data_IF_673661022878
#
_entry.id   IF_673661022878
#
_cell.length_a   1.000
_cell.length_b   1.000
_cell.length_c   1.000
_cell.angle_alpha   90.00
_cell.angle_beta   90.00
_cell.angle_gamma   90.00
#
_symmetry.space_group_name_H-M   'P 1'
#
loop_
_entity.id
_entity.type
_entity.pdbx_description
1 polymer ?
#
# COMPACT_ATOMS: atom_id res chain seq x y z
N UNK A 1 0.11 -7.15 31.07
CA UNK A 1 -0.17 -8.07 30.06
C UNK A 1 0.87 -7.92 28.91
N UNK A 2 1.65 -9.11 28.90
CA UNK A 2 2.40 -8.95 27.51
C UNK A 2 1.92 -8.73 26.17
N UNK A 3 2.67 -7.67 25.59
CA UNK A 3 1.67 -7.30 24.31
C UNK A 3 2.39 -8.54 23.11
N UNK A 4 1.49 -8.77 22.33
CA UNK A 4 2.11 -9.40 21.06
C UNK A 4 3.57 -9.05 20.54
N UNK A 5 3.43 -10.56 19.93
CA UNK A 5 5.26 -10.21 18.71
C UNK A 5 4.58 -9.20 18.11
N UNK A 6 3.18 -8.98 17.22
CA UNK A 6 2.90 -8.52 16.46
C UNK A 6 2.78 -6.84 16.92
N UNK A 7 1.96 -6.37 17.86
CA UNK A 7 2.03 -5.34 18.60
C UNK A 7 3.48 -4.60 18.59
N UNK A 8 4.60 -5.51 19.35
CA UNK A 8 5.54 -5.00 19.56
C UNK A 8 6.41 -4.44 18.07
N UNK A 9 6.62 -5.14 16.84
CA UNK A 9 6.43 -4.81 15.66
C UNK A 9 6.01 -3.61 15.27
N UNK A 10 4.71 -3.52 15.23
CA UNK A 10 3.87 -2.54 14.43
C UNK A 10 4.12 -1.07 15.13
N UNK A 11 4.46 -1.29 16.90
CA UNK A 11 5.38 -0.06 17.46
C UNK A 11 6.72 -0.12 16.90
N UNK A 12 7.12 -0.82 16.52
CA UNK A 12 8.68 -0.09 16.18
C UNK A 12 8.67 0.10 14.25
N UNK A 13 8.05 -0.23 13.74
CA UNK A 13 7.37 0.43 12.16
C UNK A 13 7.08 1.85 12.80
N UNK A 14 5.71 2.18 13.83
CA UNK A 14 5.38 3.75 13.89
C UNK A 14 6.47 4.67 15.02
N UNK A 15 7.70 3.86 15.78
CA UNK A 15 9.23 4.71 16.03
C UNK A 15 9.78 5.08 14.77
N UNK A 16 9.85 4.11 13.94
CA UNK A 16 10.56 4.59 12.50
C UNK A 16 9.64 5.38 11.67
N UNK A 17 8.58 5.39 11.42
CA UNK A 17 7.80 6.42 10.89
C UNK A 17 8.31 7.95 11.70
N UNK A 18 8.29 7.84 12.87
CA UNK A 18 8.08 8.92 13.59
C UNK A 18 9.23 9.44 13.73
N UNK A 19 10.42 8.79 13.77
CA UNK A 19 11.76 9.54 13.27
C UNK A 19 12.32 10.16 11.74
N UNK A 20 11.01 9.84 10.79
CA UNK A 20 11.40 10.18 9.56
C UNK A 20 12.28 9.13 8.31
N UNK A 21 12.05 7.92 9.12
CA UNK A 21 12.97 6.91 8.18
C UNK A 21 12.15 6.42 6.51
N UNK A 22 10.61 6.54 6.83
CA UNK A 22 10.08 6.23 5.43
C UNK A 22 9.76 7.70 4.86
N UNK A 23 9.59 7.28 3.45
CA UNK A 23 9.34 8.63 2.60
C UNK A 23 7.24 9.01 2.61
N UNK A 24 7.03 10.08 2.95
CA UNK A 24 5.59 10.39 3.16
C UNK A 24 4.90 10.07 1.45
N UNK A 25 3.83 9.88 1.84
CA UNK A 25 3.26 8.95 0.61
C UNK A 25 2.46 10.32 -0.28
N UNK A 26 2.86 9.75 -1.44
CA UNK A 26 1.72 11.04 -2.46
C UNK A 26 3.21 12.28 -2.49
N UNK A 27 4.00 12.34 -2.27
CA UNK A 27 5.26 13.82 -2.26
C UNK A 27 6.03 12.65 -3.17
N UNK A 28 6.61 13.96 -4.35
CA UNK A 28 7.48 13.99 -5.34
C UNK A 28 8.42 12.75 -5.55
N UNK A 29 9.40 12.71 -4.16
CA UNK A 29 10.06 11.97 -3.53
C UNK A 29 9.83 10.45 -3.98
N UNK A 30 8.42 10.23 -2.88
CA UNK A 30 7.87 8.74 -2.97
C UNK A 30 7.20 8.54 -4.40
N UNK A 31 6.69 9.12 -4.97
CA UNK A 31 6.78 8.72 -6.14
C UNK A 31 8.03 8.11 -7.00
N UNK A 32 9.38 8.99 -7.30
CA UNK A 32 10.54 8.58 -7.56
C UNK A 32 11.34 7.73 -6.85
N UNK A 33 11.01 7.30 -5.54
CA UNK A 33 12.08 5.95 -4.85
C UNK A 33 10.42 4.66 -5.28
N UNK A 34 9.50 4.74 -5.86
CA UNK A 34 8.24 3.88 -6.06
C UNK A 34 9.14 3.80 -7.50
N UNK A 35 9.26 4.49 -8.43
CA UNK A 35 9.65 4.40 -9.57
C UNK A 35 10.55 3.30 -9.80
N UNK A 36 11.75 3.38 -8.94
CA UNK A 36 13.08 2.68 -8.87
C UNK A 36 13.00 1.10 -7.78
N UNK A 37 11.28 0.88 -7.68
CA UNK A 37 11.56 -0.44 -7.02
C UNK A 37 10.10 -0.79 -7.23
N UNK A 38 9.85 -2.50 -7.04
CA UNK A 38 9.04 -2.91 -7.14
C UNK A 38 7.88 -2.71 -5.97
N UNK A 39 6.87 -2.86 -5.85
CA UNK A 39 5.96 -2.46 -4.49
C UNK A 39 4.95 -3.45 -4.80
N UNK A 40 4.39 -3.81 -3.50
CA UNK A 40 3.41 -4.19 -3.05
C UNK A 40 2.29 -4.18 -4.26
N UNK A 41 2.07 -3.03 -4.36
CA UNK A 41 0.62 -2.55 -4.92
C UNK A 41 0.90 -2.76 -6.81
N UNK A 42 2.26 -3.29 -6.83
CA UNK A 42 2.74 -3.38 -8.74
C UNK A 42 2.87 -5.70 -9.03
N UNK A 43 3.21 -6.01 -7.73
CA UNK A 43 3.63 -7.35 -7.57
C UNK A 43 2.39 -8.41 -8.23
N UNK A 44 1.16 -8.17 -8.25
CA UNK A 44 0.11 -8.78 -9.43
C UNK A 44 0.56 -8.63 -10.41
N UNK A 45 0.58 -6.99 -10.97
CA UNK A 45 1.09 -7.48 -12.08
C UNK A 45 2.17 -7.71 -12.97
N UNK A 46 3.48 -7.71 -12.06
CA UNK A 46 4.55 -8.65 -12.32
C UNK A 46 4.77 -10.21 -12.89
N UNK A 47 3.56 -10.47 -11.72
CA UNK A 47 2.79 -12.10 -11.86
C UNK A 47 2.05 -12.22 -13.08
N UNK A 48 1.97 -11.14 -13.87
CA UNK A 48 0.33 -10.86 -14.91
C UNK A 48 -1.18 -11.64 -14.09
N UNK A 49 -0.90 -11.59 -12.44
CA UNK A 49 -2.27 -12.00 -12.36
C UNK A 49 -3.26 -10.73 -11.87
N UNK A 50 -2.93 -9.48 -12.55
CA UNK A 50 -3.34 -8.39 -12.31
C UNK A 50 -4.00 -7.93 -13.45
N UNK A 51 -5.68 -7.93 -13.64
CA UNK A 51 -6.59 -7.80 -14.40
C UNK A 51 -6.65 -6.32 -15.23
N UNK A 52 -5.80 -5.73 -14.58
CA UNK A 52 -6.26 -3.95 -15.03
C UNK A 52 -4.02 -3.35 -15.80
N UNK A 53 -3.40 -4.48 -15.23
CA UNK A 53 -2.18 -3.67 -15.85
C UNK A 53 -1.24 -5.24 -15.97
N UNK A 54 -0.90 -5.51 -17.22
CA UNK A 54 0.14 -6.61 -17.14
C UNK A 54 1.46 -6.31 -16.68
N UNK A 55 2.26 -7.67 -16.97
CA UNK A 55 3.57 -7.22 -16.64
C UNK A 55 4.79 -6.71 -17.35
N UNK A 56 3.86 -6.28 -18.80
CA UNK A 56 4.71 -5.92 -20.08
C UNK A 56 4.20 -4.33 -19.86
N UNK A 57 2.85 -3.83 -19.52
CA UNK A 57 2.50 -2.62 -19.48
C UNK A 57 3.48 -2.04 -18.18
N UNK A 58 3.47 -2.77 -17.05
CA UNK A 58 4.74 -2.46 -15.45
C UNK A 58 6.02 -2.35 -15.80
N UNK A 59 6.51 -2.80 -16.75
CA UNK A 59 7.99 -2.69 -17.34
C UNK A 59 8.22 -1.56 -17.87
N UNK A 60 7.28 -1.27 -19.06
CA UNK A 60 7.25 0.03 -20.08
C UNK A 60 7.37 0.81 -18.94
N UNK A 61 6.48 1.14 -17.98
CA UNK A 61 6.13 2.47 -16.83
C UNK A 61 7.57 2.51 -15.95
N UNK A 62 7.94 1.20 -15.31
CA UNK A 62 9.25 1.48 -15.08
C UNK A 62 10.60 2.20 -15.75
N UNK A 63 10.82 1.29 -17.04
CA UNK A 63 11.56 2.11 -18.42
C UNK A 63 11.35 3.41 -18.87
N UNK A 64 10.21 3.66 -18.70
CA UNK A 64 9.79 4.94 -19.59
C UNK A 64 8.33 6.02 -18.69
N UNK A 65 8.85 6.26 -17.60
CA UNK A 65 8.11 6.88 -16.67
C UNK A 65 7.13 8.32 -17.16
N UNK A 66 7.65 8.94 -18.06
CA UNK A 66 7.21 10.08 -18.39
C UNK A 66 6.45 9.31 -19.83
N UNK A 67 6.46 8.42 -19.94
CA UNK A 67 5.50 8.08 -21.52
C UNK A 67 4.31 7.38 -21.33
N UNK A 68 4.14 7.10 -20.43
CA UNK A 68 3.15 7.03 -19.63
C UNK A 68 2.41 8.00 -18.74
N UNK A 69 1.22 8.80 -19.50
CA UNK A 69 0.89 9.77 -18.67
C UNK A 69 0.22 9.63 -17.39
N UNK A 70 0.41 10.58 -16.79
CA UNK A 70 -0.77 10.91 -15.85
C UNK A 70 -1.98 10.06 -16.19
N UNK A 71 -2.95 9.02 -16.03
CA UNK A 71 -3.94 8.59 -16.49
C UNK A 71 -4.96 9.48 -15.51
N UNK A 72 -5.36 10.12 -15.60
CA UNK A 72 -6.26 10.65 -15.08
C UNK A 72 -7.84 10.05 -14.84
N UNK A 73 -7.72 9.27 -14.16
CA UNK A 73 -8.72 8.22 -14.14
C UNK A 73 -9.63 8.61 -13.08
N UNK A 74 -11.15 8.32 -13.43
CA UNK A 74 -11.76 9.06 -12.78
C UNK A 74 -11.75 8.03 -11.41
N UNK A 75 -11.86 6.56 -11.44
CA UNK A 75 -11.62 5.79 -10.23
C UNK A 75 -10.57 5.85 -9.82
N UNK A 76 -9.20 6.30 -10.52
CA UNK A 76 -8.05 6.91 -8.81
C UNK A 76 -8.28 8.11 -8.37
N UNK A 77 -9.09 9.12 -9.14
CA UNK A 77 -9.54 10.22 -8.24
C UNK A 77 -10.54 9.73 -7.37
N UNK A 78 -12.02 9.38 -7.53
CA UNK A 78 -12.60 8.57 -6.71
C UNK A 78 -11.86 7.64 -5.23
N UNK A 79 -10.82 6.43 -5.76
CA UNK A 79 -10.09 6.49 -4.96
C UNK A 79 -9.52 7.18 -3.69
N UNK A 80 -8.54 8.03 -4.49
CA UNK A 80 -7.66 9.07 -3.45
C UNK A 80 -8.65 9.96 -2.72
N UNK A 81 -9.77 9.89 -2.89
CA UNK A 81 -11.26 10.94 -2.11
C UNK A 81 -11.61 10.32 -1.06
N UNK A 82 -12.14 8.81 -1.40
CA UNK A 82 -12.65 8.53 -0.22
C UNK A 82 -12.15 7.65 0.48
N UNK A 83 -10.78 7.29 0.57
CA UNK A 83 -9.95 6.42 1.33
C UNK A 83 -9.91 6.98 2.37
N UNK A 84 -9.49 8.56 2.71
CA UNK A 84 -9.52 9.11 4.16
C UNK A 84 -11.04 8.83 4.58
N UNK A 85 -11.90 8.76 4.33
CA UNK A 85 -13.47 8.71 4.78
C UNK A 85 -13.60 7.09 5.47
N UNK A 86 -12.99 6.28 4.15
CA UNK A 86 -13.04 5.01 4.62
C UNK A 86 -12.26 4.36 6.09
N UNK A 87 -11.17 5.26 5.94
CA UNK A 87 -10.41 5.21 7.51
C UNK A 87 -11.23 5.76 8.73
N UNK A 88 -11.34 6.79 8.39
CA UNK A 88 -12.54 6.95 9.33
C UNK A 88 -14.20 6.20 9.74
N UNK A 89 -13.95 5.85 8.79
CA UNK A 89 -15.05 4.85 8.89
C UNK A 89 -15.07 3.58 9.97
N UNK A 90 -13.41 2.96 9.45
CA UNK A 90 -12.69 1.51 9.77
C UNK A 90 -12.69 2.09 11.29
N UNK A 91 -12.29 3.50 11.63
CA UNK A 91 -12.28 4.06 13.15
C UNK A 91 -12.64 3.52 14.15
N UNK A 92 -13.87 4.20 13.20
CA UNK A 92 -15.19 4.40 14.44
C UNK A 92 -16.03 3.28 14.53
N UNK A 93 -15.88 2.01 13.52
CA UNK A 93 -16.18 0.79 14.14
C UNK A 93 -15.38 -0.40 14.78
N UNK A 94 -14.19 -0.03 14.19
CA UNK A 94 -13.42 -0.86 15.28
C UNK A 94 -12.80 -0.26 16.56
N UNK A 95 -13.14 0.59 16.50
CA UNK A 95 -12.61 1.80 18.04
C UNK A 95 -10.83 1.14 17.93
N UNK A 96 -10.51 1.39 16.61
CA UNK A 96 -8.95 1.38 16.78
C UNK A 96 -8.12 2.35 16.12
N UNK A 97 -7.33 2.73 16.43
CA UNK A 97 -6.66 4.09 15.69
C UNK A 97 -5.86 3.86 14.89
N UNK A 98 -6.05 4.21 13.64
CA UNK A 98 -5.21 3.78 12.47
C UNK A 98 -4.05 5.10 12.24
N UNK A 99 -2.41 4.76 12.29
CA UNK A 99 -1.61 5.50 12.08
C UNK A 99 -0.95 5.51 10.79
N UNK A 100 -0.87 6.24 9.61
CA UNK A 100 -0.41 6.92 8.45
C UNK A 100 1.49 6.11 8.76
N UNK A 101 1.23 5.49 7.15
CA UNK A 101 3.38 5.13 7.18
C UNK A 101 3.23 5.16 6.10
N UNK A 102 4.58 5.63 5.37
CA UNK A 102 4.87 5.84 4.59
C UNK A 102 5.61 4.55 3.50
N UNK A 103 6.32 4.69 2.88
CA UNK A 103 6.81 3.74 1.98
C UNK A 103 8.08 3.18 2.82
N UNK A 104 7.63 1.79 3.67
CA UNK A 104 8.84 0.77 4.04
C UNK A 104 9.49 0.12 2.48
N UNK A 105 10.27 0.05 2.75
CA UNK A 105 11.45 -0.80 2.35
C UNK A 105 11.40 -2.03 2.57
N UNK A 106 11.65 -3.31 2.09
CA UNK A 106 12.11 -4.80 2.74
C UNK A 106 13.27 -4.62 3.07
N UNK A 107 13.65 -5.08 4.60
CA UNK A 107 14.95 -5.40 5.52
C UNK A 107 16.22 -6.06 4.35
N UNK A 108 15.87 -6.67 3.55
CA UNK A 108 16.82 -8.07 2.79
C UNK A 108 16.65 -7.41 1.25
N UNK A 109 15.70 -7.57 0.56
CA UNK A 109 15.03 -6.95 -0.65
C UNK A 109 14.87 -5.87 -0.85
N UNK A 110 16.32 -4.94 -1.16
CA UNK A 110 15.70 -3.60 -1.15
C UNK A 110 15.25 -3.07 -2.71
N UNK A 111 14.75 -3.66 -3.38
CA UNK A 111 14.37 -3.84 -5.04
C UNK A 111 12.79 -3.52 -4.53
N UNK A 112 12.60 -4.26 -3.41
CA UNK A 112 10.73 -4.52 -2.48
C UNK A 112 10.11 -3.41 -1.77
N UNK A 113 9.21 -2.69 -2.20
CA UNK A 113 8.52 -1.49 -0.66
C UNK A 113 7.48 -1.90 -0.77
N UNK A 114 6.83 -1.08 0.31
CA UNK A 114 4.90 -0.95 0.16
C UNK A 114 4.90 -0.02 0.89
N UNK A 115 3.96 0.29 0.24
CA UNK A 115 3.17 2.10 1.37
C UNK A 115 1.51 1.65 1.67
N UNK A 116 1.76 0.94 2.91
CA UNK A 116 -0.02 0.10 3.18
C UNK A 116 -0.47 1.84 3.91
N UNK A 117 -1.96 1.48 3.59
CA UNK A 117 -2.99 2.92 3.67
C UNK A 117 -3.00 2.92 5.50
N UNK A 118 -2.18 2.34 6.29
CA UNK A 118 -2.74 2.01 7.70
C UNK A 118 -1.61 1.22 8.23
N UNK A 119 -1.26 1.51 9.45
CA UNK A 119 -0.76 0.65 10.48
C UNK A 119 -2.17 0.89 11.92
N UNK A 120 -1.98 -0.28 12.61
CA UNK A 120 -2.58 -0.92 13.48
C UNK A 120 -2.02 -1.44 14.93
N UNK A 121 -1.62 -0.43 16.22
CA UNK A 121 -0.96 -1.00 17.16
C UNK A 121 -1.11 -2.16 17.51
N UNK A 122 -2.14 -2.72 17.28
CA UNK A 122 -2.49 -4.13 17.83
C UNK A 122 -1.71 -5.25 16.77
N UNK A 123 -1.09 -4.90 15.61
CA UNK A 123 -0.26 -5.46 14.95
C UNK A 123 -0.88 -5.72 13.20
N UNK A 124 -2.18 -4.89 13.37
CA UNK A 124 -2.32 -5.06 11.62
C UNK A 124 -1.88 -4.12 10.64
N UNK A 125 -1.65 -4.44 9.52
CA UNK A 125 -2.10 -3.39 8.46
C UNK A 125 -3.49 -3.07 7.75
N UNK A 126 -3.67 -2.18 7.50
CA UNK A 126 -5.04 -1.54 7.00
C UNK A 126 -4.48 -1.16 5.34
N UNK A 127 -5.28 -1.99 4.55
CA UNK A 127 -5.47 -1.60 2.95
C UNK A 127 -6.65 -1.54 2.58
N UNK A 128 -7.14 -0.21 2.19
CA UNK A 128 -8.34 0.13 1.75
C UNK A 128 -8.44 0.40 0.02
N UNK A 129 -9.88 -0.45 -0.46
CA UNK A 129 -9.98 -0.13 -1.73
C UNK A 129 -11.59 0.81 -1.59
N UNK A 130 -11.28 1.63 -2.28
CA UNK A 130 -12.79 2.34 -2.69
C UNK A 130 -12.98 1.87 -4.32
N UNK A 131 -13.97 1.22 -4.55
CA UNK A 131 -14.14 0.91 -6.38
C UNK A 131 -14.84 1.73 -6.67
N UNK A 132 -14.89 2.81 -8.12
CA UNK A 132 -15.33 3.23 -8.46
C UNK A 132 -16.97 2.87 -8.98
N UNK A 133 -17.00 1.37 -9.64
CA UNK A 133 -18.24 1.00 -10.02
C UNK A 133 -18.36 -0.66 -9.78
N UNK A 134 -17.52 -0.94 -9.45
CA UNK A 134 -17.29 -2.50 -8.85
C UNK A 134 -18.42 -2.52 -7.67
N UNK A 135 -19.52 -3.70 -7.24
CA UNK A 135 -19.94 -3.29 -6.03
C UNK A 135 -18.87 -4.35 -5.17
N UNK A 136 -19.57 -4.01 -3.49
CA UNK A 136 -18.67 -4.13 -2.56
C UNK A 136 -19.04 -5.62 -1.99
N UNK A 137 -18.31 -6.35 -1.48
CA UNK A 137 -18.84 -7.90 -1.40
C UNK A 137 -18.09 -9.20 -2.32
N UNK A 138 -18.55 -10.21 -2.01
CA UNK A 138 -17.42 -11.25 -2.07
C UNK A 138 -16.54 -11.91 -1.90
N UNK A 139 -15.65 -12.39 -2.62
CA UNK A 139 -14.31 -12.93 -2.57
C UNK A 139 -13.36 -11.84 -2.81
N UNK A 140 -12.19 -11.61 -2.17
CA UNK A 140 -11.31 -10.49 -2.34
C UNK A 140 -10.53 -10.92 -3.70
N UNK A 141 -10.27 -10.23 -4.80
CA UNK A 141 -9.63 -10.11 -5.63
C UNK A 141 -8.40 -10.66 -5.74
N UNK A 142 -7.76 -11.68 -6.45
CA UNK A 142 -5.91 -12.41 -6.29
C UNK A 142 -5.15 -11.29 -6.47
N UNK A 143 -5.30 -10.25 -6.92
CA UNK A 143 -4.41 -8.86 -7.10
C UNK A 143 -4.07 -7.91 -5.81
N UNK A 144 -5.36 -8.12 -5.20
CA UNK A 144 -5.37 -7.50 -3.87
C UNK A 144 -5.24 -8.49 -3.05
N UNK A 145 -5.12 -9.75 -2.89
CA UNK A 145 -4.43 -10.65 -1.95
C UNK A 145 -2.74 -10.95 -2.01
N UNK A 146 -2.83 -10.56 -3.73
CA UNK A 146 -1.48 -10.76 -3.56
C UNK A 146 -0.76 -9.36 -2.87
N UNK A 147 -1.22 -8.03 -3.13
CA UNK A 147 -0.65 -7.00 -2.46
C UNK A 147 -0.38 -7.15 -1.08
N UNK A 148 -1.77 -7.50 -0.49
CA UNK A 148 -1.81 -7.75 1.31
C UNK A 148 -0.34 -8.24 1.59
N UNK A 149 -0.35 -9.63 0.52
CA UNK A 149 1.18 -10.35 1.70
C UNK A 149 2.14 -9.84 1.13
N UNK A 150 2.30 -9.50 0.05
CA UNK A 150 3.69 -8.77 -0.04
C UNK A 150 3.87 -7.45 0.82
N UNK A 151 2.73 -6.74 1.36
CA UNK A 151 2.65 -5.96 2.56
C UNK A 151 3.21 -6.70 4.10
N UNK A 152 2.89 -7.43 4.39
CA UNK A 152 2.77 -8.30 5.57
C UNK A 152 4.52 -8.58 5.34
N UNK A 153 4.66 -9.37 4.46
CA UNK A 153 6.26 -9.36 4.08
C UNK A 153 7.49 -8.63 3.94
N UNK A 154 6.91 -7.18 3.57
CA UNK A 154 7.93 -6.13 3.27
C UNK A 154 7.81 -5.50 5.38
N UNK A 155 6.77 -5.18 5.45
CA UNK A 155 6.56 -4.46 6.93
C UNK A 155 6.98 -5.82 8.76
N UNK A 156 7.09 -6.85 8.07
CA UNK A 156 7.59 -7.68 9.22
C UNK A 156 8.67 -7.83 10.18
#
# INVERSE_FOLDING_TARGET
MSKSTESVKATQLLARETAGEFLKQRTPIWYDARGKMLTASEIASALDCNIYQSSYDLLLKKLKPDSVGLLDSPALEWGNKFEPVAVQFYEFLSNEVVHEIGLVTHAIHKWLGASPDGLILSGKLLEIKCPFMRSIGGEIPIYYWIQMQIQMEVCD
#
